data_IF_518568802904
#
_entry.id   IF_518568802904
#
_cell.length_a   1.000
_cell.length_b   1.000
_cell.length_c   1.000
_cell.angle_alpha   90.00
_cell.angle_beta   90.00
_cell.angle_gamma   90.00
#
_symmetry.space_group_name_H-M   'P 1'
#
loop_
_entity.id
_entity.type
_entity.pdbx_description
1 polymer ?
#
# COMPACT_ATOMS: atom_id res chain seq x y z
N UNK A 1 -5.15 -4.64 1.53
CA UNK A 1 -3.21 -4.46 1.40
C UNK A 1 -2.79 -5.56 2.57
N UNK A 2 -1.57 -6.49 2.33
CA UNK A 2 -0.95 -7.18 2.91
C UNK A 2 0.62 -6.89 3.19
N UNK A 3 1.02 -7.15 4.25
CA UNK A 3 2.56 -6.53 4.17
C UNK A 3 3.09 -7.43 3.58
N UNK A 4 4.37 -6.98 2.97
CA UNK A 4 5.01 -7.13 1.97
C UNK A 4 6.13 -7.05 2.41
N UNK A 5 7.39 -8.05 2.34
CA UNK A 5 8.84 -7.77 3.39
C UNK A 5 9.87 -7.28 2.52
N UNK A 6 9.69 -6.10 1.90
CA UNK A 6 10.74 -5.30 1.04
C UNK A 6 11.78 -4.27 1.64
N UNK A 7 11.97 -4.43 2.56
CA UNK A 7 12.40 -3.32 3.70
C UNK A 7 13.89 -3.65 3.52
N UNK A 8 14.77 -1.99 3.60
CA UNK A 8 16.43 -2.18 3.41
C UNK A 8 17.09 -3.36 3.36
N UNK A 9 17.05 -4.37 4.23
CA UNK A 9 18.19 -5.35 4.58
C UNK A 9 17.77 -6.49 3.24
N UNK A 10 16.12 -6.69 3.14
CA UNK A 10 16.03 -7.39 1.87
C UNK A 10 15.99 -6.98 0.41
N UNK A 11 16.43 -5.85 0.82
CA UNK A 11 16.46 -5.11 -1.03
C UNK A 11 17.72 -5.13 -1.46
N UNK A 12 18.84 -4.29 -0.14
CA UNK A 12 20.04 -4.47 0.15
C UNK A 12 20.50 -5.58 -0.64
N UNK A 13 19.94 -6.90 -0.02
CA UNK A 13 20.33 -8.94 0.11
C UNK A 13 20.07 -8.92 -1.78
N UNK A 14 19.24 -8.33 -1.82
CA UNK A 14 18.85 -8.97 -3.70
C UNK A 14 19.98 -8.21 -4.48
N UNK A 15 20.42 -6.94 -4.38
CA UNK A 15 21.67 -6.54 -4.93
C UNK A 15 23.12 -7.14 -5.01
N UNK A 16 23.14 -8.11 -4.01
CA UNK A 16 24.14 -9.07 -3.95
C UNK A 16 25.66 -8.24 -3.97
N UNK A 17 26.59 -8.61 -4.78
CA UNK A 17 27.78 -7.90 -4.73
C UNK A 17 27.49 -6.30 -5.21
N UNK A 18 26.55 -6.15 -5.77
CA UNK A 18 26.25 -4.49 -6.07
C UNK A 18 25.64 -3.32 -4.85
N UNK A 19 25.88 -4.23 -4.11
CA UNK A 19 24.79 -3.51 -2.93
C UNK A 19 25.97 -2.48 -1.93
N UNK A 20 26.79 -2.75 -2.25
CA UNK A 20 28.01 -1.47 -1.89
C UNK A 20 28.28 -0.45 -2.66
N UNK A 21 28.00 -1.02 -3.93
CA UNK A 21 28.40 0.38 -4.91
C UNK A 21 27.04 1.11 -4.85
N UNK A 22 26.00 0.45 -4.58
CA UNK A 22 24.81 0.85 -4.74
C UNK A 22 24.55 1.98 -3.30
N UNK A 23 25.14 1.55 -2.30
CA UNK A 23 25.21 2.24 -0.78
C UNK A 23 26.20 3.59 -0.92
N UNK A 24 27.33 3.01 -1.62
CA UNK A 24 28.33 4.20 -1.94
C UNK A 24 27.55 5.37 -2.55
N UNK A 25 26.69 5.27 -3.34
CA UNK A 25 26.20 6.40 -4.60
C UNK A 25 24.77 6.73 -3.64
N UNK A 26 24.02 6.10 -2.80
CA UNK A 26 23.04 7.01 -1.90
C UNK A 26 23.79 7.70 -0.97
N UNK A 27 24.58 7.14 -0.08
CA UNK A 27 25.24 7.65 0.83
C UNK A 27 25.31 9.50 0.12
N UNK A 28 26.68 9.44 -1.06
CA UNK A 28 26.85 10.69 -1.70
C UNK A 28 25.73 11.50 -1.82
N UNK A 29 25.08 11.10 -2.15
CA UNK A 29 23.58 11.70 -2.79
C UNK A 29 22.77 12.14 -1.25
N UNK A 30 22.45 11.48 -0.50
CA UNK A 30 22.62 11.74 0.85
C UNK A 30 22.97 12.79 1.40
N UNK A 31 23.87 12.73 1.27
CA UNK A 31 24.92 14.26 1.99
C UNK A 31 24.94 15.57 1.23
N UNK A 32 24.38 14.97 -0.30
CA UNK A 32 24.13 15.91 -0.78
C UNK A 32 22.68 17.03 -0.62
N UNK A 33 21.97 16.20 -0.17
CA UNK A 33 20.65 16.77 -0.25
C UNK A 33 20.51 17.19 1.33
N UNK A 34 21.25 16.82 2.31
CA UNK A 34 21.92 17.30 3.66
C UNK A 34 22.44 18.35 3.41
N UNK A 35 23.41 18.69 2.66
CA UNK A 35 23.76 19.75 2.83
C UNK A 35 23.32 20.88 1.87
N UNK A 36 22.62 20.42 0.77
CA UNK A 36 21.32 21.78 -0.01
C UNK A 36 20.05 21.48 1.05
N UNK A 37 19.99 21.17 2.13
CA UNK A 37 18.86 21.29 2.75
C UNK A 37 17.48 20.96 1.90
N UNK A 38 17.75 19.73 0.44
CA UNK A 38 16.29 19.76 -0.08
C UNK A 38 16.96 18.57 -1.02
N UNK A 39 15.78 18.05 -1.80
CA UNK A 39 16.14 17.06 -3.05
C UNK A 39 16.81 17.61 -4.07
N UNK A 40 18.30 16.93 -4.12
CA UNK A 40 18.78 17.17 -5.42
C UNK A 40 18.72 16.01 -6.94
N UNK A 41 17.71 16.25 -7.70
CA UNK A 41 17.86 15.44 -8.92
C UNK A 41 19.35 14.64 -9.35
N UNK A 42 19.20 13.57 -9.47
CA UNK A 42 20.32 12.80 -9.54
C UNK A 42 20.13 11.44 -10.13
N UNK A 43 20.97 10.66 -10.26
CA UNK A 43 21.29 9.25 -10.66
C UNK A 43 19.53 8.71 -10.10
N UNK A 44 18.67 7.60 -10.77
CA UNK A 44 17.74 7.38 -10.17
C UNK A 44 18.02 6.13 -9.90
N UNK A 45 18.50 5.96 -8.55
CA UNK A 45 19.28 4.59 -7.73
C UNK A 45 18.33 3.58 -7.25
N UNK A 46 16.99 4.59 -7.10
CA UNK A 46 15.67 2.90 -7.29
C UNK A 46 16.06 2.26 -8.30
N UNK A 47 16.42 2.22 -9.39
CA UNK A 47 16.09 1.87 -10.79
C UNK A 47 16.60 0.48 -10.68
N UNK A 48 17.61 -0.01 -9.51
CA UNK A 48 18.41 -1.01 -9.57
C UNK A 48 17.43 -2.00 -8.59
N UNK A 49 16.80 -1.09 -7.89
CA UNK A 49 15.87 -2.13 -6.84
C UNK A 49 14.70 -2.30 -7.23
N UNK A 50 14.50 -1.97 -8.78
CA UNK A 50 12.96 -2.49 -9.07
C UNK A 50 13.00 -3.91 -9.20
N UNK A 51 13.70 -5.14 -9.43
CA UNK A 51 13.31 -6.40 -9.67
C UNK A 51 13.48 -6.81 -8.30
N UNK A 52 14.24 -6.33 -7.23
CA UNK A 52 13.65 -6.62 -5.91
C UNK A 52 12.77 -6.38 -5.36
N UNK A 53 11.49 -5.05 -5.72
CA UNK A 53 10.30 -5.16 -5.38
C UNK A 53 9.29 -5.35 -5.78
N UNK A 54 9.53 -6.14 -7.56
CA UNK A 54 8.35 -6.92 -7.98
C UNK A 54 8.27 -8.28 -7.12
N UNK A 55 9.70 -9.05 -7.51
CA UNK A 55 10.08 -10.35 -6.39
C UNK A 55 9.28 -10.22 -5.21
N UNK A 56 9.95 -8.82 -3.95
CA UNK A 56 9.81 -9.27 -2.68
C UNK A 56 8.45 -8.72 -2.55
N UNK A 57 7.63 -7.87 -3.40
CA UNK A 57 6.00 -8.01 -3.15
C UNK A 57 5.67 -8.45 -4.24
N UNK A 58 5.98 -9.95 -4.51
CA UNK A 58 4.88 -10.90 -5.67
C UNK A 58 4.52 -10.31 -6.65
N UNK A 59 5.21 -9.15 -7.32
CA UNK A 59 4.89 -8.29 -8.52
C UNK A 59 3.38 -7.81 -8.20
N UNK A 60 3.27 -7.42 -7.50
CA UNK A 60 1.83 -6.92 -6.57
C UNK A 60 2.00 -5.08 -6.19
N UNK A 61 1.65 -4.17 -6.16
CA UNK A 61 1.51 -3.43 -5.83
C UNK A 61 0.83 -3.27 -4.56
N UNK A 62 2.19 -3.04 -3.56
CA UNK A 62 1.99 -2.74 -2.31
C UNK A 62 0.26 -1.95 -1.49
N UNK A 63 -0.16 -1.49 -1.99
CA UNK A 63 -1.01 -0.80 -1.65
C UNK A 63 -2.37 -1.15 -2.18
N UNK A 64 -2.52 -1.50 -3.53
CA UNK A 64 -3.27 -1.96 -3.63
C UNK A 64 -3.64 -3.18 -4.06
N UNK A 65 -2.68 -4.17 -3.98
CA UNK A 65 -2.95 -5.54 -4.27
C UNK A 65 -2.52 -6.16 -6.03
N UNK A 66 -3.29 -4.95 -6.71
CA UNK A 66 -2.57 -5.00 -8.41
C UNK A 66 -1.74 -5.20 -8.85
N UNK A 67 -1.63 -6.57 -9.73
CA UNK A 67 -0.29 -6.81 -10.38
C UNK A 67 0.04 -5.84 -10.70
N UNK A 68 1.40 -5.88 -10.80
CA UNK A 68 2.26 -4.77 -11.45
C UNK A 68 2.81 -5.05 -13.11
N UNK A 69 2.90 -6.43 -13.72
CA UNK A 69 3.88 -6.60 -14.37
C UNK A 69 2.77 -7.01 -15.42
N UNK A 70 1.33 -6.99 -15.39
CA UNK A 70 0.25 -6.85 -16.18
C UNK A 70 0.45 -6.08 -17.35
N UNK A 71 -0.41 -6.56 -18.38
CA UNK A 71 -0.58 -6.03 -19.69
C UNK A 71 -1.55 -4.95 -18.99
N UNK A 72 -0.68 -3.61 -20.08
CA UNK A 72 -1.47 -2.01 -19.50
C UNK A 72 -1.39 -1.68 -18.26
N UNK A 73 -0.98 -2.10 -16.84
CA UNK A 73 -0.39 -1.54 -15.84
C UNK A 73 0.63 -0.79 -15.77
N UNK A 74 0.84 0.50 -15.89
CA UNK A 74 1.55 2.10 -15.30
C UNK A 74 2.17 1.26 -13.76
N UNK A 75 3.43 0.77 -13.46
CA UNK A 75 3.83 0.89 -11.99
C UNK A 75 5.35 1.74 -11.93
N UNK A 76 5.43 1.87 -11.09
CA UNK A 76 6.74 2.58 -10.86
C UNK A 76 7.43 2.75 -9.13
N UNK A 77 8.48 3.07 -8.82
CA UNK A 77 8.82 3.10 -7.34
C UNK A 77 8.45 4.60 -6.58
N UNK A 78 7.60 4.27 -5.83
CA UNK A 78 6.83 5.30 -4.97
C UNK A 78 7.95 5.65 -3.68
N UNK A 79 7.90 6.70 -3.43
CA UNK A 79 8.50 7.15 -2.45
C UNK A 79 7.55 7.38 -1.13
N UNK A 80 7.25 6.25 -0.10
CA UNK A 80 6.51 6.48 0.58
C UNK A 80 6.06 7.59 1.99
N UNK A 81 7.33 8.19 2.14
CA UNK A 81 7.73 10.19 2.72
C UNK A 81 7.88 10.67 1.23
N UNK A 82 7.14 11.26 0.88
CA UNK A 82 7.76 12.41 -0.89
C UNK A 82 8.88 12.70 -0.23
N UNK A 83 10.11 12.87 -0.92
CA UNK A 83 11.14 13.30 -0.69
C UNK A 83 11.38 14.50 -1.42
N UNK A 84 10.43 15.15 -2.08
CA UNK A 84 10.35 16.64 -2.14
C UNK A 84 8.82 17.37 -2.00
N UNK A 85 8.36 17.99 -2.23
CA UNK A 85 7.09 19.02 -1.69
C UNK A 85 6.20 18.02 -1.33
N UNK A 86 6.06 18.60 -0.27
CA UNK A 86 4.20 17.71 0.65
C UNK A 86 3.27 18.76 0.73
N UNK A 87 2.16 18.59 0.24
CA UNK A 87 0.89 18.74 -0.13
C UNK A 87 0.55 18.70 1.50
N UNK A 88 -0.37 19.72 2.28
CA UNK A 88 -1.05 19.90 3.33
C UNK A 88 -2.58 19.17 2.96
N UNK A 89 -3.03 17.53 3.39
CA UNK A 89 -4.57 16.94 2.95
C UNK A 89 -4.96 17.34 4.40
N UNK A 90 -6.67 17.38 4.23
CA UNK A 90 -7.40 17.64 5.60
C UNK A 90 -8.55 16.04 4.85
N UNK A 91 -9.01 15.10 5.15
CA UNK A 91 -9.90 14.56 5.46
C UNK A 91 -11.26 15.08 6.25
N UNK A 92 -12.19 16.00 6.00
CA UNK A 92 -13.37 16.19 6.73
C UNK A 92 -14.19 15.22 7.19
N UNK A 93 -13.94 14.14 5.87
CA UNK A 93 -15.36 13.16 6.80
C UNK A 93 -15.18 12.61 7.77
N UNK A 94 -13.64 12.59 8.02
CA UNK A 94 -13.06 11.85 9.18
C UNK A 94 -12.27 12.68 10.31
N UNK A 95 -12.36 14.54 10.42
CA UNK A 95 -11.97 15.14 11.33
C UNK A 95 -10.63 14.51 10.85
N UNK A 96 -10.41 14.17 10.10
CA UNK A 96 -8.73 14.36 10.24
C UNK A 96 -8.30 15.71 9.26
N UNK A 97 -7.16 16.05 10.88
CA UNK A 97 -6.08 17.36 10.33
C UNK A 97 -4.62 16.66 10.30
N UNK A 98 -4.44 17.12 9.48
CA UNK A 98 -2.70 17.10 8.71
C UNK A 98 -1.95 18.20 9.55
N UNK A 99 -1.75 17.73 10.92
CA UNK A 99 -0.76 18.22 11.77
C UNK A 99 0.41 18.91 11.45
N UNK A 100 1.18 18.06 10.70
CA UNK A 100 2.85 18.13 10.21
C UNK A 100 2.57 19.36 9.00
N UNK A 101 1.68 19.57 8.46
CA UNK A 101 1.60 20.82 7.28
C UNK A 101 1.88 20.46 6.13
N UNK A 102 2.05 21.05 5.01
CA UNK A 102 2.35 21.40 4.00
C UNK A 102 4.28 21.57 4.19
N UNK A 103 4.90 21.11 2.91
CA UNK A 103 6.57 21.53 3.05
C UNK A 103 6.86 21.12 1.91
N UNK A 104 7.43 22.48 1.87
CA UNK A 104 8.12 23.08 0.02
C UNK A 104 9.11 21.97 -0.28
N UNK A 105 10.05 21.19 0.58
CA UNK A 105 11.01 20.15 0.40
C UNK A 105 10.99 18.92 0.68
N UNK A 106 9.76 18.32 1.59
CA UNK A 106 9.79 17.25 2.35
C UNK A 106 10.93 16.43 2.76
N UNK A 107 10.76 14.99 2.36
CA UNK A 107 11.72 14.52 3.87
C UNK A 107 12.86 13.89 2.62
N UNK A 108 13.57 14.92 2.31
CA UNK A 108 14.83 14.94 0.81
C UNK A 108 16.06 14.08 2.07
N UNK A 109 15.90 13.62 2.91
CA UNK A 109 16.91 12.79 3.55
C UNK A 109 16.62 11.42 3.41
N UNK A 110 15.00 11.04 3.12
CA UNK A 110 14.54 9.65 2.67
C UNK A 110 14.87 9.70 1.07
N UNK A 111 14.74 10.16 0.33
CA UNK A 111 15.33 9.96 -0.96
C UNK A 111 15.70 8.75 -1.92
N UNK A 112 16.76 8.31 -1.03
CA UNK A 112 17.87 7.40 -1.18
C UNK A 112 17.65 6.07 -0.10
N UNK A 113 16.90 6.45 0.70
CA UNK A 113 16.50 5.32 1.95
C UNK A 113 15.70 3.91 1.37
N UNK A 114 16.23 3.03 1.11
CA UNK A 114 15.25 1.50 0.52
C UNK A 114 14.39 1.11 1.44
N UNK A 115 13.74 1.66 2.93
CA UNK A 115 12.86 1.36 3.64
C UNK A 115 11.58 3.19 3.21
N UNK A 116 12.36 3.86 2.47
CA UNK A 116 11.15 4.45 1.72
C UNK A 116 10.37 4.32 0.27
N UNK A 117 10.80 2.91 -0.01
CA UNK A 117 10.91 3.08 -1.72
C UNK A 117 9.61 1.56 -1.56
N UNK A 118 8.45 2.23 -2.55
CA UNK A 118 7.66 1.32 -2.54
C UNK A 118 7.38 0.89 -4.29
N UNK A 119 7.06 -0.58 -4.30
CA UNK A 119 6.71 -0.48 -5.74
C UNK A 119 4.76 -0.33 -5.71
N UNK A 120 4.72 0.85 -6.73
CA UNK A 120 3.52 0.88 -6.39
C UNK A 120 3.10 1.14 -7.98
N UNK A 121 1.11 0.83 -8.64
CA UNK A 121 1.00 0.94 -9.37
C UNK A 121 0.60 2.40 -9.63
N UNK A 122 0.71 2.89 -10.74
CA UNK A 122 0.73 4.51 -11.79
C UNK A 122 -0.98 4.69 -10.80
N UNK A 123 -1.74 4.10 -10.61
CA UNK A 123 -2.94 4.85 -10.08
C UNK A 123 -3.02 4.89 -8.58
N UNK A 124 -2.17 4.27 -7.48
CA UNK A 124 -1.97 4.68 -6.28
C UNK A 124 -1.00 5.46 -6.19
N UNK A 125 0.33 5.23 -6.80
CA UNK A 125 1.07 6.81 -6.66
C UNK A 125 0.13 8.13 -7.06
N UNK A 126 -0.48 8.55 -8.63
CA UNK A 126 -1.17 9.01 -8.62
C UNK A 126 -2.12 9.77 -7.50
N UNK A 127 -3.01 8.86 -6.82
CA UNK A 127 -4.08 9.07 -5.87
C UNK A 127 -3.40 9.26 -4.54
N UNK A 128 -1.86 9.10 -4.30
CA UNK A 128 -1.23 9.28 -2.90
C UNK A 128 -0.64 10.93 -3.19
N UNK A 129 -0.01 10.50 -4.62
CA UNK A 129 0.96 11.87 -5.07
C UNK A 129 1.82 12.49 -4.33
N UNK A 130 1.79 13.59 -3.64
CA UNK A 130 2.61 14.48 -2.30
C UNK A 130 2.17 14.65 -1.31
N UNK A 131 1.22 13.71 -0.78
CA UNK A 131 0.38 13.67 0.25
C UNK A 131 0.81 12.68 1.38
N UNK A 132 1.14 13.04 2.82
CA UNK A 132 1.28 12.40 3.68
C UNK A 132 1.01 12.47 4.91
N UNK A 133 -0.12 12.57 4.98
CA UNK A 133 -0.69 13.39 6.32
C UNK A 133 -0.43 12.62 7.44
N UNK A 134 -0.41 13.25 8.80
CA UNK A 134 0.34 13.14 10.05
C UNK A 134 -0.37 13.75 11.42
N UNK A 135 -0.54 13.23 12.28
CA UNK A 135 -1.12 13.42 13.43
C UNK A 135 -0.01 14.10 14.20
N UNK A 136 1.11 14.52 14.28
CA UNK A 136 1.99 15.30 14.87
C UNK A 136 2.88 15.50 14.01
N UNK A 137 4.07 16.92 14.66
CA UNK A 137 5.20 17.66 13.60
C UNK A 137 5.80 16.67 12.99
N UNK A 138 6.24 17.03 11.85
CA UNK A 138 7.25 15.93 11.05
C UNK A 138 8.53 16.72 10.88
N UNK A 139 9.39 15.15 10.93
CA UNK A 139 10.60 15.20 11.52
C UNK A 139 11.55 14.91 10.21
N UNK A 140 11.34 16.56 9.13
CA UNK A 140 11.76 16.66 7.73
C UNK A 140 13.34 16.52 7.79
N UNK A 141 14.18 16.50 9.14
CA UNK A 141 15.72 16.87 8.88
C UNK A 141 16.14 15.47 9.07
N UNK A 142 15.64 14.38 9.78
CA UNK A 142 16.26 13.17 10.07
C UNK A 142 16.07 11.93 9.06
N UNK A 143 16.87 11.38 9.21
CA UNK A 143 16.58 9.72 9.15
C UNK A 143 16.22 8.88 9.56
N UNK A 144 15.79 8.95 11.15
CA UNK A 144 15.67 8.34 12.27
C UNK A 144 14.31 7.63 12.67
N UNK A 145 14.49 6.28 12.33
CA UNK A 145 13.35 6.09 12.66
C UNK A 145 12.04 6.04 13.73
N UNK A 146 12.53 6.42 14.69
CA UNK A 146 11.96 6.39 15.89
C UNK A 146 11.49 8.27 15.73
N UNK A 147 11.82 8.82 15.66
CA UNK A 147 10.97 10.49 15.09
C UNK A 147 10.54 10.37 13.94
N UNK A 148 10.55 9.86 13.05
CA UNK A 148 9.41 9.34 11.88
C UNK A 148 8.39 8.73 12.44
N UNK A 149 8.43 7.74 13.07
CA UNK A 149 7.26 7.23 13.76
C UNK A 149 6.52 8.38 14.76
N UNK A 150 7.29 8.83 15.29
CA UNK A 150 6.60 9.85 16.38
C UNK A 150 5.53 11.52 15.65
N UNK A 151 5.49 10.80 14.57
CA UNK A 151 4.80 11.70 13.41
C UNK A 151 3.61 11.44 13.34
N UNK A 152 3.60 9.79 14.11
CA UNK A 152 2.23 9.37 13.90
C UNK A 152 1.07 9.31 12.27
N UNK A 153 2.12 8.97 11.59
CA UNK A 153 1.79 8.86 10.11
C UNK A 153 0.27 8.41 9.72
N UNK A 154 -0.81 9.04 8.91
CA UNK A 154 -1.97 8.11 8.64
C UNK A 154 -1.53 7.57 7.32
N UNK A 155 -1.02 7.55 6.95
CA UNK A 155 -0.63 6.16 5.60
C UNK A 155 0.08 5.29 6.36
N UNK A 156 -0.53 3.98 6.46
CA UNK A 156 0.02 3.01 7.04
C UNK A 156 1.42 2.22 5.84
N UNK A 157 3.03 1.68 6.10
CA UNK A 157 3.54 1.48 5.19
C UNK A 157 3.69 0.30 5.09
N UNK A 158 3.05 -0.36 3.99
CA UNK A 158 3.10 -2.25 4.07
C UNK A 158 4.29 -2.64 4.01
N UNK A 159 5.40 -1.67 3.43
CA UNK A 159 6.95 -2.44 3.64
C UNK A 159 7.66 -2.65 5.10
N UNK A 160 7.22 -1.97 6.12
CA UNK A 160 7.93 -1.57 7.16
C UNK A 160 7.05 -2.61 8.07
N UNK A 161 8.09 -3.66 8.78
CA UNK A 161 7.55 -4.48 9.31
C UNK A 161 7.61 -4.28 10.83
N UNK A 162 7.85 -2.68 11.67
CA UNK A 162 8.01 -1.52 12.74
C UNK A 162 6.86 -1.32 12.89
N UNK A 163 6.15 -1.20 11.77
CA UNK A 163 4.77 -0.40 11.38
C UNK A 163 3.44 -1.20 11.90
N UNK A 164 2.72 -0.70 12.40
CA UNK A 164 0.93 -1.05 12.06
C UNK A 164 0.58 -2.34 10.52
N UNK A 165 0.65 -3.83 10.90
CA UNK A 165 0.23 -4.99 10.03
C UNK A 165 -0.71 -4.18 9.22
N UNK A 166 -1.03 -3.71 7.44
CA UNK A 166 -2.03 -3.42 7.20
C UNK A 166 -3.82 -4.57 7.46
N UNK A 167 -3.50 -5.54 7.76
CA UNK A 167 -4.56 -6.64 7.65
C UNK A 167 -5.07 -6.04 9.05
N UNK A 168 -4.25 -5.41 10.16
CA UNK A 168 -4.79 -5.42 11.21
C UNK A 168 -5.59 -4.29 11.91
N UNK A 169 -5.22 -3.24 10.30
CA UNK A 169 -5.67 -2.00 10.05
C UNK A 169 -6.80 -1.96 9.59
N UNK A 170 -6.72 -2.57 8.21
CA UNK A 170 -8.11 -2.73 6.91
C UNK A 170 -8.86 -3.50 7.44
N UNK A 171 -10.30 -3.82 7.30
CA UNK A 171 -10.74 -4.65 7.18
C UNK A 171 -11.73 -4.86 5.57
N UNK A 172 -12.57 -5.85 5.70
CA UNK A 172 -13.66 -5.77 4.39
C UNK A 172 -14.63 -6.06 4.68
N UNK A 173 -15.69 -5.15 3.85
CA UNK A 173 -16.97 -5.57 3.85
C UNK A 173 -17.50 -6.35 2.60
N UNK A 174 -17.45 -7.63 1.98
CA UNK A 174 -17.16 -7.73 0.33
C UNK A 174 -15.87 -7.49 0.17
N UNK A 175 -16.07 -6.83 -0.86
CA UNK A 175 -14.90 -6.11 -1.77
C UNK A 175 -14.47 -4.46 -1.17
N UNK A 176 -15.44 -4.14 -0.39
CA UNK A 176 -15.33 -2.61 0.17
C UNK A 176 -14.34 -2.79 1.32
N UNK A 177 -12.75 -1.79 1.25
CA UNK A 177 -12.11 -2.18 2.44
C UNK A 177 -12.86 -0.99 3.61
N UNK A 178 -12.34 -1.01 4.87
CA UNK A 178 -13.14 -0.56 5.98
C UNK A 178 -12.17 -0.50 6.99
N UNK A 179 -12.34 0.23 8.05
CA UNK A 179 -11.40 0.67 9.52
C UNK A 179 -12.19 -0.38 9.97
N UNK A 180 -10.70 -1.80 10.29
CA UNK A 180 -10.82 -2.61 11.22
C UNK A 180 -11.50 -2.15 12.63
N UNK A 181 -12.39 -3.77 13.01
CA UNK A 181 -12.85 -3.44 14.76
C UNK A 181 -11.47 -3.13 15.27
N UNK A 182 -12.31 -2.33 16.81
CA UNK A 182 -11.32 -2.55 17.86
C UNK A 182 -9.92 -2.00 17.61
N UNK A 183 -10.07 -0.76 16.85
CA UNK A 183 -9.00 0.41 16.79
C UNK A 183 -9.53 1.47 17.56
N UNK A 184 -8.35 1.93 17.79
CA UNK A 184 -7.77 3.21 18.95
C UNK A 184 -8.52 4.34 17.84
N UNK A 185 -8.52 5.78 18.82
CA UNK A 185 -9.39 6.99 17.96
C UNK A 185 -8.10 7.16 16.64
N UNK A 186 -7.18 7.03 17.00
CA UNK A 186 -5.96 7.23 16.02
C UNK A 186 -5.79 5.88 14.91
N UNK A 187 -6.17 4.69 15.17
CA UNK A 187 -5.74 3.62 13.97
C UNK A 187 -7.57 3.78 13.33
N UNK A 188 -8.51 4.10 13.71
CA UNK A 188 -9.93 4.67 12.88
C UNK A 188 -9.66 5.50 11.96
N UNK A 189 -8.67 6.84 12.10
CA UNK A 189 -8.48 8.02 11.22
C UNK A 189 -7.21 7.44 10.48
N UNK A 190 -6.18 6.18 11.02
CA UNK A 190 -5.32 5.99 9.93
C UNK A 190 -6.04 4.91 9.30
N UNK A 191 -6.68 4.16 9.48
CA UNK A 191 -7.29 3.28 8.45
C UNK A 191 -8.49 3.94 7.30
N UNK A 192 -8.64 4.87 7.78
CA UNK A 192 -9.87 5.28 7.10
C UNK A 192 -9.16 6.28 5.91
N UNK A 193 -8.02 7.64 6.27
CA UNK A 193 -7.25 8.30 5.25
C UNK A 193 -6.30 7.18 4.83
N UNK A 194 -5.55 5.92 5.24
CA UNK A 194 -5.52 5.17 4.17
C UNK A 194 -6.32 4.61 3.10
N UNK A 195 -7.26 4.31 3.31
CA UNK A 195 -8.56 3.86 2.23
C UNK A 195 -8.61 5.21 1.18
N UNK A 196 -8.74 6.13 1.71
CA UNK A 196 -9.29 7.46 1.04
C UNK A 196 -8.19 7.85 0.55
N UNK A 197 -6.59 8.13 0.97
CA UNK A 197 -5.57 8.55 -0.25
C UNK A 197 -5.59 7.35 -0.74
N UNK A 198 -5.03 6.36 -0.75
CA UNK A 198 -4.92 5.71 -2.31
C UNK A 198 -5.96 4.66 -2.98
N UNK A 199 -7.24 5.48 -2.61
CA UNK A 199 -8.92 5.49 -3.42
C UNK A 199 -9.05 3.74 -3.79
N UNK A 200 -8.74 2.57 -2.14
CA UNK A 200 -8.63 2.05 -2.03
C UNK A 200 -10.29 1.11 -2.88
N UNK A 201 -11.48 2.00 -2.31
CA UNK A 201 -12.46 1.61 -2.64
C UNK A 201 -13.32 2.29 -3.92
N UNK A 202 -12.52 2.07 -5.09
CA UNK A 202 -12.20 2.60 -6.27
C UNK A 202 -13.17 1.77 -7.28
N UNK A 203 -14.04 2.16 -8.23
CA UNK A 203 -14.68 0.97 -8.79
C UNK A 203 -14.17 0.04 -9.39
N UNK A 204 -12.69 0.16 -10.44
CA UNK A 204 -11.90 -0.89 -10.99
C UNK A 204 -11.60 -2.05 -9.86
N UNK A 205 -10.96 -1.59 -8.57
CA UNK A 205 -10.59 -2.69 -7.34
C UNK A 205 -11.73 -3.24 -7.04
N UNK A 206 -13.16 -2.70 -6.81
CA UNK A 206 -14.06 -3.58 -6.42
C UNK A 206 -14.64 -4.54 -6.80
N UNK A 207 -14.72 -4.23 -8.81
CA UNK A 207 -14.77 -5.50 -9.68
C UNK A 207 -13.68 -6.47 -9.51
N UNK A 208 -12.64 -5.87 -9.87
CA UNK A 208 -11.46 -7.12 -9.63
C UNK A 208 -11.31 -7.43 -8.24
N UNK A 209 -12.01 -7.18 -7.19
CA UNK A 209 -11.77 -8.13 -5.99
C UNK A 209 -13.23 -9.20 -6.55
N UNK A 210 -14.43 -8.64 -6.82
CA UNK A 210 -15.37 -9.15 -6.88
C UNK A 210 -15.28 -10.76 -7.72
N UNK A 211 -14.58 -10.40 -9.14
CA UNK A 211 -13.98 -11.68 -9.00
C UNK A 211 -13.05 -12.79 -8.88
N UNK A 212 -12.52 -12.35 -7.73
CA UNK A 212 -11.51 -13.27 -6.70
C UNK A 212 -12.63 -13.67 -5.83
N UNK A 213 -13.30 -13.30 -5.32
CA UNK A 213 -14.70 -13.50 -4.31
C UNK A 213 -15.61 -14.09 -4.84
N UNK A 214 -16.15 -14.22 -6.14
CA UNK A 214 -16.54 -15.47 -7.01
C UNK A 214 -15.81 -16.48 -7.03
N UNK A 215 -14.67 -16.46 -7.87
CA UNK A 215 -14.04 -17.60 -8.06
C UNK A 215 -13.41 -18.40 -6.38
N UNK A 216 -13.30 -17.66 -5.32
CA UNK A 216 -13.38 -18.41 -4.09
C UNK A 216 -14.25 -19.04 -3.59
N UNK A 217 -15.53 -18.18 -3.97
CA UNK A 217 -17.14 -18.82 -3.52
C UNK A 217 -16.95 -20.17 -3.89
N UNK A 218 -16.62 -20.57 -5.40
CA UNK A 218 -16.90 -21.28 -6.01
C UNK A 218 -16.38 -22.79 -5.79
N UNK A 219 -14.94 -22.16 -5.46
CA UNK A 219 -13.70 -23.45 -4.39
C UNK A 219 -14.49 -23.72 -3.26
N UNK A 220 -15.00 -22.75 -2.66
CA UNK A 220 -15.87 -23.04 -1.32
C UNK A 220 -17.08 -23.93 -1.58
N UNK A 221 -17.88 -23.36 -2.38
CA UNK A 221 -19.28 -24.83 -2.54
C UNK A 221 -18.68 -26.15 -3.00
N UNK A 222 -17.83 -26.46 -3.89
CA UNK A 222 -16.78 -27.61 -4.04
C UNK A 222 -15.81 -28.12 -3.01
N UNK A 223 -15.79 -27.54 -2.13
CA UNK A 223 -14.86 -27.93 -0.97
C UNK A 223 -13.62 -28.18 -2.12
N UNK A 224 -13.21 -27.34 -2.76
CA UNK A 224 -11.96 -27.34 -3.00
C UNK A 224 -10.48 -26.70 -2.70
N UNK A 225 -10.39 -27.28 -1.16
CA UNK A 225 -9.21 -26.42 -0.62
C UNK A 225 -8.41 -25.51 -1.13
N UNK A 226 -7.44 -26.89 -1.85
CA UNK A 226 -6.24 -26.24 -2.36
C UNK A 226 -6.58 -25.20 -3.33
N UNK A 227 -7.29 -24.94 -3.62
CA UNK A 227 -7.71 -23.25 -4.34
C UNK A 227 -8.15 -22.44 -3.34
N UNK A 228 -9.14 -22.39 -2.25
CA UNK A 228 -9.06 -21.73 -1.55
C UNK A 228 -8.04 -21.20 -1.02
N UNK A 229 -6.90 -22.05 -0.54
CA UNK A 229 -5.43 -21.80 0.28
C UNK A 229 -4.68 -21.01 -0.78
N UNK A 230 -4.50 -21.37 -2.52
CA UNK A 230 -4.12 -20.47 -3.39
C UNK A 230 -4.75 -19.41 -3.26
N UNK A 231 -6.03 -19.03 -3.45
CA UNK A 231 -6.51 -17.72 -3.43
C UNK A 231 -6.21 -16.56 -2.31
N UNK A 232 -5.60 -17.17 -1.10
CA UNK A 232 -5.67 -16.87 0.45
C UNK A 232 -3.77 -16.54 0.29
N UNK A 233 -3.29 -16.89 -0.91
CA UNK A 233 -1.94 -16.66 -0.45
C UNK A 233 -1.05 -15.61 -1.17
N UNK A 234 -0.03 -15.27 0.20
CA UNK A 234 0.33 -14.14 -0.15
C UNK A 234 0.74 -13.16 -1.37
N UNK A 235 1.26 -13.98 -2.35
CA UNK A 235 1.51 -13.71 -3.80
C UNK A 235 0.17 -13.54 -4.74
N UNK A 236 -0.70 -13.87 -4.33
CA UNK A 236 -2.09 -13.81 -5.10
C UNK A 236 -3.02 -12.31 -4.92
N UNK A 237 -3.05 -11.42 -5.76
CA UNK A 237 -3.60 -10.31 -5.86
C UNK A 237 -4.92 -10.45 -5.09
N UNK A 238 -4.88 -10.01 -4.15
CA UNK A 238 -6.24 -9.08 -3.03
C UNK A 238 -6.61 -10.18 -2.18
N UNK A 239 -5.37 -10.44 -1.86
CA UNK A 239 -5.17 -11.75 -1.11
C UNK A 239 -5.69 -11.35 0.70
N UNK A 240 -5.50 -10.07 0.79
CA UNK A 240 -5.99 -9.64 2.60
C UNK A 240 -8.08 -9.76 2.28
N UNK A 241 -8.39 -9.37 1.02
CA UNK A 241 -10.21 -9.34 0.83
C UNK A 241 -10.60 -11.05 1.11
N UNK A 242 -9.77 -11.55 0.15
CA UNK A 242 -10.31 -12.87 0.02
C UNK A 242 -9.89 -13.70 1.20
N UNK A 243 -8.93 -13.83 2.05
CA UNK A 243 -8.74 -14.13 3.57
C UNK A 243 -9.47 -13.92 4.45
N UNK A 244 -10.48 -12.38 4.30
CA UNK A 244 -11.65 -12.21 5.13
C UNK A 244 -12.74 -12.59 4.51
N UNK A 245 -12.95 -12.49 3.31
CA UNK A 245 -13.93 -14.00 3.12
C UNK A 245 -13.94 -15.19 3.33
N UNK A 246 -12.73 -15.40 3.26
CA UNK A 246 -12.76 -17.18 3.53
C UNK A 246 -13.20 -17.29 5.01
N UNK A 247 -12.57 -16.19 6.04
CA UNK A 247 -13.42 -16.36 7.56
C UNK A 247 -14.97 -15.85 7.36
N UNK A 248 -15.74 -15.47 6.94
CA UNK A 248 -16.96 -14.91 6.92
C UNK A 248 -17.79 -16.08 6.64
N UNK A 249 -17.25 -16.72 5.26
CA UNK A 249 -17.61 -18.34 5.10
C UNK A 249 -18.00 -19.56 5.94
N UNK A 250 -16.26 -19.28 6.95
CA UNK A 250 -16.41 -20.15 7.71
C UNK A 250 -17.52 -19.55 9.29
N UNK A 251 -17.60 -18.47 9.33
CA UNK A 251 -18.19 -17.77 10.58
C UNK A 251 -19.38 -17.77 10.42
N UNK A 252 -20.28 -17.79 9.20
CA UNK A 252 -21.57 -16.62 8.74
C UNK A 252 -21.91 -17.11 7.57
N UNK A 253 -21.85 -17.92 6.75
CA UNK A 253 -22.17 -18.91 5.42
C UNK A 253 -23.53 -17.68 4.87
N UNK A 254 -24.29 -17.30 5.44
CA UNK A 254 -25.46 -16.85 5.22
C UNK A 254 -25.42 -15.57 4.17
N UNK A 255 -24.31 -14.83 5.49
CA UNK A 255 -23.72 -13.49 5.15
C UNK A 255 -22.89 -13.44 4.30
N UNK A 256 -21.89 -14.69 4.20
CA UNK A 256 -20.95 -14.69 3.04
C UNK A 256 -21.57 -15.16 1.44
N UNK A 257 -22.78 -15.61 1.15
CA UNK A 257 -23.85 -15.44 0.55
C UNK A 257 -24.30 -14.31 -0.54
N UNK A 258 -24.69 -13.50 0.53
CA UNK A 258 -25.33 -12.32 0.34
C UNK A 258 -24.11 -11.75 -0.15
N UNK A 259 -22.98 -11.70 0.25
CA UNK A 259 -21.73 -10.91 -0.55
C UNK A 259 -21.42 -11.68 -1.80
N UNK A 260 -21.64 -12.92 -2.01
CA UNK A 260 -21.34 -13.38 -3.32
C UNK A 260 -22.10 -12.96 -4.19
N UNK A 261 -23.60 -12.62 -3.47
CA UNK A 261 -24.82 -12.18 -4.67
C UNK A 261 -24.38 -10.53 -4.99
N UNK A 262 -23.59 -9.86 -4.05
CA UNK A 262 -23.13 -8.68 -4.24
C UNK A 262 -22.45 -8.52 -5.19
N UNK A 263 -21.51 -9.29 -5.21
CA UNK A 263 -20.35 -9.29 -6.42
C UNK A 263 -20.27 -9.88 -7.68
N UNK A 264 -21.28 -10.79 -7.69
CA UNK A 264 -21.73 -11.00 -9.01
C UNK A 264 -22.82 -10.35 -9.60
N UNK A 265 -23.78 -9.22 -8.44
CA UNK A 265 -24.54 -8.10 -9.17
C UNK A 265 -23.29 -7.39 -9.72
N UNK A 266 -21.80 -6.80 -9.20
CA UNK A 266 -21.10 -5.83 -9.79
C UNK A 266 -20.42 -6.69 -10.78
N UNK A 267 -20.66 -7.60 -11.15
CA UNK A 267 -19.45 -7.94 -12.06
C UNK A 267 -20.78 -7.89 -13.50
N UNK A 268 -21.86 -8.13 -13.14
CA UNK A 268 -22.44 -8.31 -14.33
C UNK A 268 -23.39 -7.28 -14.97
N UNK A 269 -23.37 -6.79 -13.46
CA UNK A 269 -24.42 -5.26 -13.95
C UNK A 269 -23.93 -4.01 -14.22
N UNK A 270 -22.35 -4.36 -15.41
CA UNK A 270 -21.88 -3.23 -15.30
C UNK A 270 -21.76 -3.12 -17.06
N UNK A 271 -23.06 -4.23 -17.32
CA UNK A 271 -22.90 -4.18 -18.73
C UNK A 271 -24.43 -3.53 -19.02
N UNK A 272 -25.12 -3.18 -18.53
CA UNK A 272 -26.70 -2.68 -18.36
C UNK A 272 -26.71 -1.27 -19.09
N UNK A 273 -25.55 -0.52 -19.18
CA UNK A 273 -25.74 1.08 -19.75
C UNK A 273 -24.83 1.33 -20.43
N UNK A 274 -24.80 0.17 -21.39
CA UNK A 274 -23.94 1.07 -22.52
C UNK A 274 -24.70 -0.43 -23.94
N UNK A 275 -25.97 -0.13 -24.28
CA UNK A 275 -26.81 -0.77 -25.68
C UNK A 275 -27.97 0.46 -25.50
#
# INVERSE_FOLDING_TARGET
MIRVLAGRDRLLAWLGADAQVWRGKASKATDLNRAKGKHVSGESLWSALRPGLTRLQHNKCAYCESELEADGVEWTVDHHRPKGRVHSGTNPAEDIHDVGGASQNGYYLLAYEPDNFIGSCGTCNKYKDNYFPTAAARALHTGDRAALRAERPYLVDPTDEQDTDPERLIDWRGTFAVAAPGLDEHGVRRAAETIRLLGLNRDKLQTDRALVLMAFWYAWEKNKTANMDALCAPGVRYSACTRRFRLLCETDPAAAEEVFGEATELVLGRDRTAV
#
